data_IF_714274739730
#
_entry.id   IF_714274739730
#
_cell.length_a   1.000
_cell.length_b   1.000
_cell.length_c   1.000
_cell.angle_alpha   90.00
_cell.angle_beta   90.00
_cell.angle_gamma   90.00
#
_symmetry.space_group_name_H-M   'P 1'
#
loop_
_entity.id
_entity.type
_entity.pdbx_description
1 polymer ?
#
# COMPACT_ATOMS: atom_id res chain seq x y z
N UNK A 1 28.35 -42.03 14.68
CA UNK A 1 27.85 -40.88 15.22
C UNK A 1 28.14 -39.89 14.89
N UNK A 2 28.73 -39.71 13.41
CA UNK A 2 29.56 -38.58 12.83
C UNK A 2 28.62 -36.77 13.43
N UNK A 3 26.95 -37.35 13.68
CA UNK A 3 25.89 -36.11 13.43
C UNK A 3 26.58 -34.93 15.04
N UNK A 4 27.09 -35.76 15.85
CA UNK A 4 26.50 -35.31 17.35
C UNK A 4 28.05 -34.41 17.47
N UNK A 5 29.41 -34.86 16.76
CA UNK A 5 30.62 -33.92 16.89
C UNK A 5 30.30 -32.84 15.99
N UNK A 6 29.69 -32.38 15.06
CA UNK A 6 29.23 -31.04 14.84
C UNK A 6 29.12 -30.08 14.92
N UNK A 7 29.39 -29.07 15.30
CA UNK A 7 29.18 -28.14 16.12
C UNK A 7 28.28 -27.02 16.04
N UNK A 8 28.10 -27.35 14.23
CA UNK A 8 26.29 -26.52 13.70
C UNK A 8 25.65 -27.17 13.56
N UNK A 9 25.10 -28.47 14.13
CA UNK A 9 24.12 -29.03 14.49
C UNK A 9 23.55 -28.62 15.81
N UNK A 10 24.75 -28.59 16.48
CA UNK A 10 24.45 -28.38 18.14
C UNK A 10 23.92 -26.91 17.75
N UNK A 11 24.29 -25.75 17.44
CA UNK A 11 24.44 -24.74 17.50
C UNK A 11 22.23 -24.31 16.65
N UNK A 12 22.24 -25.10 15.49
CA UNK A 12 21.23 -25.35 15.05
C UNK A 12 20.47 -25.40 15.86
N UNK A 13 20.18 -26.57 16.80
CA UNK A 13 19.60 -27.10 17.76
C UNK A 13 19.21 -26.18 18.98
N UNK A 14 20.45 -24.96 19.76
CA UNK A 14 20.48 -24.46 20.23
C UNK A 14 19.67 -23.29 19.67
N UNK A 15 19.44 -22.50 18.75
CA UNK A 15 18.97 -21.40 18.50
C UNK A 15 17.48 -21.97 17.74
N UNK A 16 17.07 -23.04 17.83
CA UNK A 16 15.80 -23.75 17.56
C UNK A 16 14.79 -24.29 18.56
N UNK A 17 15.35 -24.52 19.80
CA UNK A 17 15.02 -25.04 20.99
C UNK A 17 14.14 -23.76 21.88
N UNK A 18 14.77 -22.80 22.17
CA UNK A 18 13.46 -22.12 23.08
C UNK A 18 12.22 -21.42 22.05
N UNK A 19 11.21 -21.52 22.54
CA UNK A 19 10.00 -21.01 22.19
C UNK A 19 10.01 -19.70 22.18
N UNK A 20 11.25 -19.20 22.58
CA UNK A 20 11.22 -17.50 22.67
C UNK A 20 12.95 -17.11 22.20
N UNK A 21 12.95 -17.39 20.77
CA UNK A 21 14.52 -17.15 19.94
C UNK A 21 14.36 -15.93 19.22
N UNK A 22 15.12 -14.95 19.60
CA UNK A 22 15.09 -13.77 18.60
C UNK A 22 15.94 -14.04 17.34
N UNK A 23 16.01 -15.11 16.99
CA UNK A 23 16.41 -15.43 15.65
C UNK A 23 15.62 -15.30 14.52
N UNK A 24 14.52 -15.49 14.88
CA UNK A 24 13.32 -15.56 13.67
C UNK A 24 13.01 -13.76 13.30
N UNK A 25 13.34 -12.83 14.49
CA UNK A 25 13.27 -11.75 14.18
C UNK A 25 14.08 -11.23 13.75
N UNK A 26 15.73 -11.79 14.15
CA UNK A 26 17.03 -11.34 12.74
C UNK A 26 17.31 -11.81 11.69
N UNK A 27 16.61 -13.27 11.67
CA UNK A 27 16.28 -13.53 9.90
C UNK A 27 15.02 -12.81 9.23
N UNK A 28 14.22 -12.07 9.49
CA UNK A 28 13.40 -10.99 9.04
C UNK A 28 14.40 -10.20 8.66
N UNK A 29 15.83 -9.71 9.59
CA UNK A 29 16.60 -8.85 9.18
C UNK A 29 17.51 -8.56 8.20
N UNK A 30 17.51 -10.17 7.68
CA UNK A 30 18.74 -11.09 6.99
C UNK A 30 20.18 -10.49 7.89
N UNK A 31 19.77 -11.13 9.47
CA UNK A 31 20.85 -11.04 10.17
C UNK A 31 20.86 -12.51 10.77
N UNK A 32 21.75 -13.04 11.27
CA UNK A 32 21.97 -14.19 11.69
C UNK A 32 22.89 -14.19 13.16
N UNK A 33 22.95 -15.37 14.09
CA UNK A 33 24.19 -15.58 15.01
C UNK A 33 24.80 -16.36 14.69
N UNK A 34 26.28 -15.91 14.87
CA UNK A 34 27.13 -16.70 15.07
C UNK A 34 27.47 -17.57 16.03
N UNK A 35 28.34 -18.71 15.53
CA UNK A 35 28.38 -19.49 16.85
C UNK A 35 28.89 -18.98 18.34
N UNK A 36 29.82 -17.68 18.05
CA UNK A 36 29.68 -17.01 19.55
C UNK A 36 29.06 -16.07 19.99
N UNK A 37 27.43 -16.20 19.26
CA UNK A 37 26.13 -15.45 19.43
C UNK A 37 26.45 -14.42 18.86
N UNK A 38 27.66 -13.53 18.35
CA UNK A 38 27.32 -12.27 17.68
C UNK A 38 26.27 -12.15 16.60
N UNK A 39 26.03 -10.88 16.69
CA UNK A 39 25.10 -11.05 15.46
C UNK A 39 25.33 -10.58 14.05
N UNK A 40 25.27 -11.26 13.01
CA UNK A 40 26.25 -11.14 11.47
C UNK A 40 25.17 -10.89 10.92
N UNK A 41 25.73 -10.40 9.79
CA UNK A 41 25.08 -10.39 8.45
C UNK A 41 24.27 -12.07 7.70
N UNK A 42 23.09 -12.36 7.17
CA UNK A 42 22.80 -13.31 6.55
C UNK A 42 23.88 -13.39 5.16
N UNK A 43 23.91 -14.75 4.81
CA UNK A 43 24.74 -15.14 3.52
C UNK A 43 24.22 -14.30 2.58
N UNK A 44 24.95 -13.54 1.78
CA UNK A 44 24.08 -13.02 0.30
C UNK A 44 23.07 -13.28 -0.25
N UNK A 45 23.35 -14.95 -1.02
CA UNK A 45 22.33 -15.47 -1.50
C UNK A 45 20.63 -15.50 -0.37
N UNK A 46 20.86 -15.12 0.59
CA UNK A 46 19.44 -15.08 1.83
C UNK A 46 19.54 -14.07 2.07
N UNK A 47 19.97 -12.44 1.74
CA UNK A 47 19.38 -11.36 2.04
C UNK A 47 18.44 -10.83 1.06
N UNK A 48 17.10 -11.28 1.25
CA UNK A 48 15.70 -11.03 0.64
C UNK A 48 14.75 -10.23 1.42
N UNK A 49 14.73 -9.95 2.73
CA UNK A 49 13.80 -9.51 3.54
C UNK A 49 14.10 -8.12 3.73
N UNK A 50 15.13 -7.54 3.37
CA UNK A 50 15.82 -5.80 3.73
C UNK A 50 14.91 -5.32 2.73
N UNK A 51 15.31 -6.12 1.25
CA UNK A 51 14.75 -5.59 -0.10
C UNK A 51 13.23 -5.48 -0.14
N UNK A 52 12.42 -6.77 0.54
CA UNK A 52 10.87 -6.71 0.60
C UNK A 52 10.23 -5.61 1.76
N UNK A 53 10.77 -5.05 2.51
CA UNK A 53 10.76 -4.28 3.61
C UNK A 53 10.58 -2.80 2.42
N UNK A 54 11.91 -2.19 2.09
CA UNK A 54 12.26 -1.23 1.27
C UNK A 54 11.10 -1.31 0.15
N UNK A 55 10.94 -2.34 -0.58
CA UNK A 55 9.97 -2.64 -1.44
C UNK A 55 8.33 -2.38 -0.99
N UNK A 56 7.75 -3.14 -0.09
CA UNK A 56 6.52 -2.68 0.35
C UNK A 56 6.55 -1.37 1.39
N UNK A 57 7.25 -0.64 1.43
CA UNK A 57 7.32 0.64 1.95
C UNK A 57 7.58 1.51 0.80
N UNK A 58 8.08 1.49 -0.41
CA UNK A 58 8.15 2.22 -1.66
C UNK A 58 6.85 1.78 -2.74
N UNK A 59 5.98 0.23 -2.72
CA UNK A 59 5.24 0.23 -3.11
C UNK A 59 3.55 1.04 -2.55
N UNK A 60 4.04 0.41 -0.86
CA UNK A 60 2.59 1.78 0.01
C UNK A 60 2.91 3.19 -0.36
N UNK A 61 3.66 3.46 -0.24
CA UNK A 61 3.93 5.04 -0.49
C UNK A 61 3.18 5.41 -2.51
N UNK A 62 3.81 4.69 -3.28
CA UNK A 62 3.42 5.25 -4.51
C UNK A 62 1.96 4.98 -4.58
N UNK A 63 1.30 3.69 -3.85
CA UNK A 63 -0.16 3.46 -4.46
C UNK A 63 -0.91 4.83 -3.39
N UNK A 64 -0.15 4.72 -2.62
CA UNK A 64 -1.14 5.94 -1.92
C UNK A 64 -1.00 7.55 -2.03
N UNK A 65 -0.02 7.81 -2.67
CA UNK A 65 0.49 9.00 -3.99
C UNK A 65 -0.45 8.80 -5.02
N UNK A 66 -0.28 7.81 -5.76
CA UNK A 66 -1.64 7.24 -7.35
C UNK A 66 -3.24 7.17 -6.71
N UNK A 67 -3.42 6.99 -5.31
CA UNK A 67 -4.87 7.11 -4.73
C UNK A 67 -5.10 8.50 -4.21
N UNK A 68 -3.99 9.43 -3.75
CA UNK A 68 -4.23 11.07 -3.82
C UNK A 68 -4.60 11.72 -5.15
N UNK A 69 -4.09 11.38 -6.00
CA UNK A 69 -3.94 12.44 -7.37
C UNK A 69 -5.49 12.01 -8.11
N UNK A 70 -5.34 10.91 -7.79
CA UNK A 70 -6.98 10.60 -8.65
C UNK A 70 -8.03 10.98 -7.77
N UNK A 71 -7.59 10.22 -6.09
CA UNK A 71 -9.53 10.44 -5.44
C UNK A 71 -9.76 12.27 -4.73
N UNK A 72 -8.22 12.80 -5.05
CA UNK A 72 -8.46 14.38 -5.07
C UNK A 72 -9.82 15.11 -5.75
N UNK A 73 -9.24 15.26 -7.21
CA UNK A 73 -10.45 15.38 -8.16
C UNK A 73 -11.61 14.73 -8.32
N UNK A 74 -11.52 13.70 -7.90
CA UNK A 74 -12.99 12.90 -7.78
C UNK A 74 -13.83 13.72 -6.65
N UNK A 75 -13.21 13.28 -5.49
CA UNK A 75 -14.04 13.73 -3.86
C UNK A 75 -14.15 15.32 -3.96
N UNK A 76 -13.24 16.24 -4.97
CA UNK A 76 -13.67 17.36 -5.24
C UNK A 76 -14.99 17.81 -5.84
N UNK A 77 -14.92 16.78 -7.24
CA UNK A 77 -16.25 16.47 -7.69
C UNK A 77 -17.62 16.10 -6.93
N UNK A 78 -17.32 15.37 -6.38
CA UNK A 78 -18.48 14.77 -5.29
C UNK A 78 -19.21 15.82 -4.19
N UNK A 79 -18.05 16.33 -3.96
CA UNK A 79 -19.05 17.51 -3.15
C UNK A 79 -19.33 18.48 -3.57
N UNK A 80 -18.70 18.91 -4.98
CA UNK A 80 -19.40 20.26 -5.43
C UNK A 80 -20.72 20.25 -6.26
N UNK A 81 -20.91 19.17 -6.69
CA UNK A 81 -21.87 18.75 -7.35
C UNK A 81 -23.61 18.58 -7.05
N UNK A 82 -24.48 18.87 -7.14
CA UNK A 82 -25.42 18.58 -6.94
C UNK A 82 -25.65 16.95 -6.62
N UNK A 83 -26.87 16.83 -5.18
CA UNK A 83 -26.48 15.78 -4.24
C UNK A 83 -27.37 14.09 -5.66
N UNK A 84 -28.10 14.84 -6.29
CA UNK A 84 -28.54 13.56 -7.39
C UNK A 84 -27.33 12.78 -8.11
N UNK A 85 -26.18 14.06 -9.10
CA UNK A 85 -25.18 13.63 -9.39
C UNK A 85 -24.05 12.62 -8.73
N UNK A 86 -23.84 14.21 -7.81
CA UNK A 86 -23.10 13.29 -6.48
C UNK A 86 -23.55 12.12 -6.30
N UNK A 87 -24.30 11.60 -5.78
CA UNK A 87 -25.03 9.72 -5.50
C UNK A 87 -24.44 9.37 -6.31
N UNK A 88 -25.53 9.14 -7.64
CA UNK A 88 -24.83 8.74 -8.52
C UNK A 88 -23.50 8.18 -8.97
N UNK A 89 -22.70 9.53 -9.15
CA UNK A 89 -21.18 8.82 -9.02
C UNK A 89 -20.39 8.56 -7.85
N UNK A 90 -20.86 8.75 -6.79
CA UNK A 90 -20.84 8.00 -5.36
C UNK A 90 -20.95 6.33 -5.76
N UNK A 91 -22.25 5.83 -6.12
CA UNK A 91 -22.53 4.77 -6.42
C UNK A 91 -21.21 3.57 -7.23
N UNK A 92 -20.89 4.33 -8.39
CA UNK A 92 -19.65 4.26 -9.28
C UNK A 92 -18.82 4.10 -8.68
N UNK A 93 -18.18 5.23 -7.93
CA UNK A 93 -16.70 5.08 -6.88
C UNK A 93 -16.74 3.71 -5.90
N UNK A 94 -18.44 3.06 -5.31
CA UNK A 94 -17.90 2.22 -4.20
C UNK A 94 -18.72 0.61 -5.31
N UNK A 95 -19.04 1.12 -6.45
CA UNK A 95 -19.45 -0.03 -7.02
C UNK A 95 -18.76 -1.27 -7.13
N UNK A 96 -17.31 -1.28 -6.90
CA UNK A 96 -16.06 -2.32 -6.62
C UNK A 96 -16.27 -2.97 -5.88
N UNK A 97 -16.69 -2.61 -4.91
CA UNK A 97 -16.94 -2.93 -2.87
C UNK A 97 -17.58 -4.36 -3.14
N UNK A 98 -18.74 -4.34 -4.23
CA UNK A 98 -19.68 -5.29 -4.19
C UNK A 98 -19.54 -6.46 -5.05
N UNK A 99 -18.14 -6.28 -5.62
CA UNK A 99 -17.58 -7.31 -6.46
C UNK A 99 -16.23 -7.73 -5.39
N UNK A 100 -16.55 -9.24 -5.41
CA UNK A 100 -14.97 -10.07 -4.43
C UNK A 100 -13.52 -9.20 -5.52
N UNK A 101 -12.80 -9.93 -4.09
CA UNK A 101 -11.30 -9.36 -4.38
C UNK A 101 -10.87 -9.97 -5.53
N UNK A 102 -10.56 -11.01 -5.52
CA UNK A 102 -10.64 -12.42 -6.38
C UNK A 102 -10.80 -11.72 -7.97
N UNK A 103 -12.20 -11.49 -8.33
CA UNK A 103 -12.65 -11.13 -9.46
C UNK A 103 -12.24 -9.72 -9.93
N UNK A 104 -11.35 -8.75 -8.84
CA UNK A 104 -11.71 -7.38 -9.34
C UNK A 104 -9.81 -7.39 -9.86
N UNK A 105 -8.87 -8.62 -8.87
CA UNK A 105 -8.03 -9.06 -9.17
C UNK A 105 -7.76 -9.22 -10.71
N UNK A 106 -8.53 -10.73 -10.80
CA UNK A 106 -7.96 -11.33 -11.78
C UNK A 106 -9.28 -10.88 -13.16
N UNK A 107 -9.90 -9.60 -12.94
CA UNK A 107 -10.16 -8.66 -14.17
C UNK A 107 -8.76 -7.78 -14.52
N UNK A 108 -8.09 -7.32 -13.61
CA UNK A 108 -6.81 -6.78 -14.13
C UNK A 108 -5.72 -7.54 -14.36
N UNK A 109 -6.07 -8.94 -14.36
CA UNK A 109 -4.72 -10.04 -15.18
C UNK A 109 -5.63 -9.88 -16.51
N UNK A 110 -6.28 -10.11 -16.86
CA UNK A 110 -7.04 -9.89 -18.31
C UNK A 110 -6.80 -8.50 -18.91
N UNK A 111 -7.06 -7.39 -17.97
CA UNK A 111 -6.73 -6.50 -18.53
C UNK A 111 -5.00 -5.91 -19.03
N UNK A 112 -4.67 -6.36 -18.29
CA UNK A 112 -3.06 -5.89 -18.08
C UNK A 112 -1.94 -7.04 -18.94
N UNK A 113 -2.77 -8.19 -19.43
CA UNK A 113 -1.77 -9.31 -20.08
C UNK A 113 -1.27 -8.37 -21.50
N UNK A 114 -0.80 -9.03 -21.65
CA UNK A 114 0.58 -8.36 -23.30
C UNK A 114 -0.65 -8.27 -24.69
N UNK A 115 -1.42 -9.72 -24.67
CA UNK A 115 -2.64 -9.16 -25.13
C UNK A 115 -3.65 -8.48 -24.73
N UNK A 116 -3.95 -7.97 -24.34
CA UNK A 116 -4.92 -7.30 -23.26
C UNK A 116 -5.06 -5.73 -23.57
N UNK A 117 -6.73 -5.87 -23.51
CA UNK A 117 -7.11 -4.33 -23.81
C UNK A 117 -6.33 -3.28 -23.83
N UNK A 118 -5.87 -3.24 -22.32
CA UNK A 118 -4.81 -1.90 -22.06
C UNK A 118 -3.42 -1.59 -23.03
N UNK A 119 -2.98 -2.77 -23.67
CA UNK A 119 -1.71 -2.85 -24.66
C UNK A 119 -2.56 -2.53 -26.50
N UNK A 120 -4.19 -3.24 -26.18
CA UNK A 120 -4.10 -2.67 -27.34
C UNK A 120 -4.61 -0.95 -27.49
N UNK A 121 -5.16 -0.67 -26.65
CA UNK A 121 -5.50 0.76 -26.31
C UNK A 121 -4.00 1.74 -26.63
N UNK A 122 -3.20 0.95 -26.09
CA UNK A 122 -1.75 1.88 -25.94
C UNK A 122 -0.98 1.74 -27.54
N UNK A 123 -1.13 0.73 -28.71
CA UNK A 123 -0.90 0.44 -29.34
C UNK A 123 -1.76 1.35 -30.49
N UNK A 124 -3.31 1.13 -30.53
CA UNK A 124 -4.09 1.85 -31.24
C UNK A 124 -3.88 3.23 -31.07
N UNK A 125 -3.32 3.90 -29.76
CA UNK A 125 -2.75 5.46 -29.28
C UNK A 125 -2.06 5.50 -30.33
N UNK A 126 -0.83 4.70 -30.46
CA UNK A 126 0.72 4.65 -31.34
C UNK A 126 1.88 5.19 -30.49
N UNK A 127 1.49 4.78 -28.91
CA UNK A 127 2.55 4.76 -27.91
C UNK A 127 3.28 3.45 -27.66
N UNK A 128 3.32 2.56 -28.42
CA UNK A 128 3.54 1.20 -28.79
C UNK A 128 3.87 0.73 -30.01
N UNK A 129 4.48 0.04 -30.18
CA UNK A 129 4.32 -0.98 -31.67
C UNK A 129 3.60 -1.98 -31.23
N UNK A 130 3.24 -2.82 -32.31
CA UNK A 130 2.83 -4.27 -32.21
C UNK A 130 3.72 -5.37 -31.79
N UNK A 131 4.43 -5.12 -32.25
CA UNK A 131 6.23 -6.11 -31.71
C UNK A 131 6.49 -5.88 -30.82
N UNK A 132 6.70 -4.39 -30.00
CA UNK A 132 7.03 -4.34 -28.81
C UNK A 132 6.21 -4.00 -27.93
N UNK A 133 4.95 -4.70 -26.85
CA UNK A 133 3.89 -4.18 -26.17
C UNK A 133 4.83 -4.29 -24.70
N UNK A 134 4.27 -3.36 -24.09
CA UNK A 134 5.07 -3.27 -22.85
C UNK A 134 3.87 -3.87 -21.79
N UNK A 135 5.50 -4.87 -20.88
CA UNK A 135 5.17 -5.94 -20.32
C UNK A 135 4.48 -5.06 -18.87
N UNK A 136 2.78 -5.03 -18.54
CA UNK A 136 2.26 -4.56 -17.57
C UNK A 136 2.23 -5.39 -16.50
N UNK A 137 2.23 -6.69 -16.85
CA UNK A 137 2.16 -8.06 -16.13
C UNK A 137 3.06 -8.42 -15.41
N UNK A 138 2.71 -9.02 -13.80
CA UNK A 138 3.82 -9.77 -13.71
C UNK A 138 5.23 -8.82 -13.23
N UNK A 139 4.85 -7.56 -12.72
CA UNK A 139 5.80 -6.41 -12.46
C UNK A 139 5.12 -5.36 -11.31
N UNK A 140 6.14 -4.97 -10.96
CA UNK A 140 5.39 -3.59 -9.97
C UNK A 140 4.60 -2.81 -10.38
N UNK A 141 4.51 -2.46 -11.99
CA UNK A 141 3.51 -1.68 -12.88
C UNK A 141 2.31 -2.28 -12.34
N UNK A 142 1.98 -3.76 -12.48
CA UNK A 142 0.92 -4.18 -12.86
C UNK A 142 0.87 -3.88 -10.90
N UNK A 143 1.28 -4.29 -10.31
CA UNK A 143 0.77 -4.45 -8.51
C UNK A 143 0.45 -3.22 -8.43
N UNK A 144 1.02 -1.51 -8.87
CA UNK A 144 0.68 -0.16 -8.81
C UNK A 144 -0.66 0.21 -9.18
N UNK A 145 -0.88 -0.39 -10.55
CA UNK A 145 -2.07 -0.15 -10.94
C UNK A 145 -3.75 -0.96 -10.50
N UNK A 146 -3.41 -2.18 -9.83
CA UNK A 146 -4.54 -3.04 -9.58
C UNK A 146 -4.76 -2.57 -8.26
N UNK A 147 -3.56 -2.19 -7.58
CA UNK A 147 -3.78 -1.74 -5.75
C UNK A 147 -4.27 -0.47 -5.53
N UNK A 148 -3.88 0.29 -6.94
CA UNK A 148 -4.51 1.85 -6.69
C UNK A 148 -5.86 1.71 -6.96
N UNK A 149 -6.20 1.09 -7.80
CA UNK A 149 -7.75 1.09 -8.28
C UNK A 149 -9.05 0.40 -7.20
N UNK A 150 -8.03 -0.71 -6.54
CA UNK A 150 -8.89 -1.36 -5.36
C UNK A 150 -8.75 -0.73 -3.98
N UNK A 151 -7.83 0.25 -3.83
CA UNK A 151 -7.76 0.91 -2.65
C UNK A 151 -8.25 2.66 -2.99
N UNK A 152 -8.24 3.03 -4.05
CA UNK A 152 -9.07 4.43 -4.65
C UNK A 152 -10.23 4.80 -3.82
N UNK A 153 -11.29 3.82 -3.54
CA UNK A 153 -12.55 4.21 -2.66
C UNK A 153 -11.97 4.61 -1.02
N UNK A 154 -11.22 3.90 -0.40
CA UNK A 154 -10.52 4.48 0.58
C UNK A 154 -9.92 5.72 0.93
N UNK A 155 -9.38 6.34 -0.40
CA UNK A 155 -9.15 7.21 -0.02
C UNK A 155 -10.15 8.45 -0.24
N UNK A 156 -11.31 7.95 -1.45
CA UNK A 156 -12.17 9.28 -1.71
C UNK A 156 -13.13 9.29 -0.70
N UNK A 157 -13.60 8.47 0.33
CA UNK A 157 -14.25 8.03 1.38
C UNK A 157 -14.06 9.12 2.65
N UNK A 158 -12.87 9.35 2.92
CA UNK A 158 -12.44 10.39 4.31
C UNK A 158 -12.28 11.81 3.72
N UNK A 159 -11.50 11.83 2.16
CA UNK A 159 -11.62 13.39 1.27
C UNK A 159 -13.06 13.64 1.60
N UNK A 160 -14.11 13.23 0.39
CA UNK A 160 -15.17 13.35 0.38
C UNK A 160 -16.02 13.97 1.72
N UNK A 161 -16.02 13.03 2.59
CA UNK A 161 -16.23 13.56 3.91
C UNK A 161 -16.16 14.89 4.39
N UNK A 162 -14.41 14.99 5.15
CA UNK A 162 -14.25 16.55 5.18
C UNK A 162 -14.39 17.97 3.76
N UNK A 163 -14.58 17.15 2.63
CA UNK A 163 -14.89 18.30 1.55
C UNK A 163 -16.43 18.62 1.59
N UNK A 164 -17.04 18.13 2.09
CA UNK A 164 -18.39 18.10 2.24
C UNK A 164 -18.78 19.09 3.17
N UNK A 165 -18.13 19.25 4.44
CA UNK A 165 -18.51 20.26 5.01
C UNK A 165 -18.29 21.73 4.99
N UNK A 166 -17.00 21.48 3.73
CA UNK A 166 -16.57 22.81 3.99
C UNK A 166 -17.82 23.87 2.84
N UNK A 167 -18.11 25.04 3.73
CA UNK A 167 -18.89 25.99 3.20
C UNK A 167 -18.38 26.44 1.46
N UNK A 168 -19.39 26.23 0.41
CA UNK A 168 -19.27 27.52 -0.34
C UNK A 168 -19.19 28.81 -0.53
N UNK A 169 -19.49 29.59 1.17
CA UNK A 169 -19.35 30.86 0.83
C UNK A 169 -18.16 31.38 1.82
N UNK A 170 -17.44 30.16 1.83
CA UNK A 170 -15.67 30.04 2.09
C UNK A 170 -14.66 30.38 0.95
N UNK A 171 -15.07 30.18 -0.13
CA UNK A 171 -14.88 30.40 -1.54
C UNK A 171 -14.93 31.76 -2.43
N UNK A 172 -16.84 31.82 -1.95
CA UNK A 172 -17.36 33.09 -2.36
C UNK A 172 -16.21 34.00 -1.60
N UNK A 173 -16.17 34.14 -0.28
CA UNK A 173 -15.79 35.18 0.16
C UNK A 173 -14.25 35.72 -0.25
N UNK A 174 -13.30 34.47 -0.23
CA UNK A 174 -12.09 35.13 -0.69
C UNK A 174 -11.92 35.56 -1.93
N UNK A 175 -13.07 35.20 -3.27
CA UNK A 175 -13.28 35.84 -4.44
C UNK A 175 -13.16 37.39 -4.15
N UNK A 176 -14.30 37.83 -3.47
CA UNK A 176 -15.02 38.94 -2.80
C UNK A 176 -13.29 40.11 -2.33
N UNK A 177 -12.82 39.44 -1.36
CA UNK A 177 -11.47 39.88 -1.29
C UNK A 177 -10.78 40.20 -2.29
N UNK A 178 -11.32 39.46 -3.54
CA UNK A 178 -9.61 40.36 -4.79
C UNK A 178 -9.11 39.16 -4.84
N UNK A 179 -9.11 37.65 -4.60
CA UNK A 179 -8.41 36.19 -5.00
C UNK A 179 -9.36 35.96 -6.00
N UNK A 180 -8.12 34.98 -7.02
CA UNK A 180 -8.41 34.52 -7.64
C UNK A 180 -8.69 32.99 -7.23
N UNK A 181 -9.74 32.61 -8.39
CA UNK A 181 -10.43 31.19 -8.27
C UNK A 181 -8.95 30.19 -7.87
N UNK A 182 -8.10 30.23 -7.89
CA UNK A 182 -6.64 29.46 -7.62
C UNK A 182 -6.46 29.93 -6.53
N UNK A 183 -6.12 31.17 -5.97
CA UNK A 183 -5.46 31.53 -5.07
C UNK A 183 -6.19 31.31 -4.02
N UNK A 184 -8.40 31.26 -4.08
CA UNK A 184 -8.81 31.22 -3.29
C UNK A 184 -8.71 29.44 -3.10
N UNK A 185 -8.81 28.52 -3.99
CA UNK A 185 -8.91 27.68 -3.79
C UNK A 185 -7.44 26.62 -2.83
N UNK A 186 -6.20 27.68 -3.70
CA UNK A 186 -4.60 27.08 -2.34
C UNK A 186 -4.86 27.63 -0.86
N UNK A 187 -5.55 28.91 -1.03
CA UNK A 187 -5.27 29.30 0.25
C UNK A 187 -6.29 28.89 1.21
N UNK A 188 -7.26 28.89 0.50
CA UNK A 188 -8.69 28.66 1.38
C UNK A 188 -9.09 26.90 1.73
N UNK A 189 -9.49 26.67 0.39
CA UNK A 189 -10.28 25.69 0.54
C UNK A 189 -9.15 24.08 0.80
N UNK A 190 -8.16 24.36 0.28
CA UNK A 190 -6.72 22.84 0.09
C UNK A 190 -6.68 22.72 1.64
N UNK A 191 -6.20 24.02 2.74
CA UNK A 191 -5.70 23.49 4.09
C UNK A 191 -7.11 23.14 4.65
N UNK A 192 -8.44 23.29 4.40
CA UNK A 192 -9.38 22.77 4.59
C UNK A 192 -9.78 21.30 4.58
N UNK A 193 -9.06 20.72 3.62
CA UNK A 193 -9.00 18.97 3.22
C UNK A 193 -7.89 18.80 3.49
N UNK A 194 -6.93 18.99 4.17
CA UNK A 194 -5.55 18.32 4.91
C UNK A 194 -6.00 17.45 5.84
N UNK A 195 -7.18 17.80 6.77
CA UNK A 195 -7.77 16.20 7.46
C UNK A 195 -8.21 14.97 6.84
N UNK A 196 -9.15 15.39 5.90
CA UNK A 196 -9.33 14.48 5.16
C UNK A 196 -7.87 13.62 3.44
N UNK A 197 -7.61 14.60 3.80
CA UNK A 197 -6.32 13.95 2.63
C UNK A 197 -5.48 12.93 3.30
N UNK A 198 -5.37 13.22 5.08
CA UNK A 198 -4.13 12.63 6.04
C UNK A 198 -4.96 11.41 6.41
N UNK A 199 -6.35 11.33 6.64
CA UNK A 199 -6.78 10.28 7.18
C UNK A 199 -6.94 9.32 6.14
N UNK A 200 -7.18 9.69 4.71
CA UNK A 200 -7.35 9.06 2.92
C UNK A 200 -5.98 8.70 3.02
N UNK A 201 -4.90 9.01 3.40
CA UNK A 201 -3.63 9.09 2.88
C UNK A 201 -3.34 7.29 4.19
N UNK A 202 -3.00 8.00 5.55
CA UNK A 202 -2.89 6.83 6.33
C UNK A 202 -3.45 5.85 6.33
N UNK A 203 -4.83 5.80 5.88
CA UNK A 203 -6.05 4.97 5.62
C UNK A 203 -5.50 4.04 4.70
N UNK A 204 -5.03 4.30 3.47
CA UNK A 204 -4.58 3.72 2.14
C UNK A 204 -3.05 2.84 2.37
N UNK A 205 -2.38 3.79 2.89
CA UNK A 205 -1.18 3.18 2.94
C UNK A 205 -0.39 1.99 4.16
N UNK A 206 -1.60 2.37 5.19
CA UNK A 206 -1.53 1.15 6.49
C UNK A 206 -2.15 -0.20 5.38
N UNK A 207 -3.36 0.11 4.79
CA UNK A 207 -3.62 -1.15 4.21
C UNK A 207 -2.85 -1.76 3.20
N UNK A 208 -2.23 -1.19 2.28
CA UNK A 208 -1.07 -0.97 0.92
C UNK A 208 -0.14 -2.19 1.78
N UNK A 209 0.71 -1.44 2.95
CA UNK A 209 1.35 -2.58 3.32
C UNK A 209 0.86 -3.83 3.42
N UNK A 210 -0.05 -4.07 4.12
CA UNK A 210 -0.81 -5.40 4.88
C UNK A 210 -1.41 -6.25 3.54
N UNK A 211 -1.35 -4.88 2.11
CA UNK A 211 -2.01 -6.34 1.37
C UNK A 211 -0.91 -7.51 0.71
N UNK A 212 -1.92 -8.69 0.49
CA UNK A 212 -0.45 -9.90 -0.29
C UNK A 212 -1.41 -10.27 -1.32
N UNK A 213 -3.05 -10.56 -1.54
CA UNK A 213 -3.72 -11.09 -2.58
C UNK A 213 -3.27 -10.24 -4.25
N UNK A 214 -3.21 -9.22 -4.49
CA UNK A 214 -3.51 -8.36 -5.30
C UNK A 214 -1.81 -8.48 -6.05
N UNK A 215 -0.45 -8.74 -5.07
CA UNK A 215 0.58 -8.48 -5.15
C UNK A 215 1.21 -9.84 -5.56
N UNK A 216 0.23 -10.91 -5.44
CA UNK A 216 0.36 -12.40 -5.27
C UNK A 216 0.39 -12.81 -6.72
N UNK A 217 -0.57 -11.85 -7.51
CA UNK A 217 -1.16 -12.43 -8.27
C UNK A 217 -0.93 -11.84 -9.70
N UNK A 218 -0.38 -10.53 -9.64
CA UNK A 218 -0.25 -9.45 -10.91
C UNK A 218 1.48 -9.25 -10.45
N UNK A 219 2.20 -8.81 -9.36
CA UNK A 219 3.14 -8.39 -9.30
C UNK A 219 4.34 -9.33 -9.38
N UNK A 220 4.69 -10.88 -9.73
CA UNK A 220 5.10 -11.52 -10.20
C UNK A 220 6.75 -11.79 -8.72
N UNK A 221 7.70 -11.57 -9.51
CA UNK A 221 9.20 -11.46 -8.72
C UNK A 221 9.25 -10.17 -8.19
N UNK A 222 8.94 -9.29 -8.99
CA UNK A 222 9.25 -8.03 -8.53
C UNK A 222 8.12 -6.99 -7.52
N UNK A 223 6.91 -7.34 -8.32
CA UNK A 223 5.75 -6.73 -7.47
C UNK A 223 5.60 -7.69 -5.48
N UNK A 224 6.58 -8.74 -5.35
CA UNK A 224 6.16 -9.45 -4.12
C UNK A 224 6.60 -8.59 -3.17
N UNK A 225 5.52 -8.49 -2.18
CA UNK A 225 6.05 -7.45 -0.71
C UNK A 225 6.19 -8.61 -0.20
N UNK A 226 6.63 -8.09 1.21
CA UNK A 226 6.76 -8.57 3.05
C UNK A 226 5.49 -9.45 3.39
N UNK A 227 4.30 -9.31 3.14
CA UNK A 227 3.20 -9.41 3.12
C UNK A 227 2.81 -11.07 2.43
N UNK A 228 3.19 -11.50 1.52
CA UNK A 228 3.57 -12.05 0.30
C UNK A 228 4.11 -13.08 0.86
N UNK A 229 5.34 -12.87 1.56
CA UNK A 229 6.22 -13.84 2.10
C UNK A 229 5.79 -14.60 3.51
N UNK A 230 4.86 -13.64 4.44
CA UNK A 230 3.91 -14.38 5.44
C UNK A 230 3.51 -15.02 5.09
N UNK A 231 2.53 -14.59 3.59
CA UNK A 231 1.23 -15.89 3.82
C UNK A 231 2.09 -16.29 3.10
N UNK A 232 3.59 -16.47 2.22
CA UNK A 232 3.86 -18.12 1.86
C UNK A 232 4.45 -19.27 3.17
N UNK A 233 4.97 -18.35 4.51
CA UNK A 233 5.92 -19.06 5.36
C UNK A 233 4.34 -19.66 6.08
N UNK A 234 2.80 -19.08 5.68
CA UNK A 234 1.81 -19.85 6.95
C UNK A 234 1.29 -20.60 6.12
N UNK A 235 1.37 -20.71 4.42
CA UNK A 235 0.43 -21.53 3.74
C UNK A 235 1.84 -22.67 3.59
N UNK A 236 2.59 -22.30 2.82
CA UNK A 236 3.44 -23.56 1.72
C UNK A 236 4.69 -24.07 2.32
N UNK A 237 5.36 -23.07 3.04
CA UNK A 237 6.93 -23.76 4.45
C UNK A 237 5.91 -24.25 5.53
N UNK A 238 5.08 -23.98 6.39
CA UNK A 238 4.32 -23.99 7.13
C UNK A 238 5.16 -23.52 8.38
N UNK A 239 6.18 -22.41 8.48
CA UNK A 239 7.00 -22.05 9.78
C UNK A 239 6.32 -20.88 9.88
N UNK A 240 5.26 -21.28 10.98
CA UNK A 240 4.26 -20.10 11.78
C UNK A 240 4.97 -19.27 12.54
N UNK A 241 5.93 -19.73 13.08
CA UNK A 241 6.95 -19.27 14.39
C UNK A 241 7.93 -17.97 13.37
N UNK A 242 8.04 -18.20 12.05
CA UNK A 242 8.59 -17.19 11.37
C UNK A 242 7.81 -16.44 10.81
N UNK A 243 6.54 -16.64 10.21
CA UNK A 243 5.35 -16.00 9.88
C UNK A 243 4.98 -14.82 10.86
N UNK A 244 5.25 -15.48 12.01
CA UNK A 244 4.25 -14.77 13.26
C UNK A 244 4.99 -13.82 14.13
N UNK A 245 6.69 -13.92 13.71
CA UNK A 245 7.62 -13.06 13.99
C UNK A 245 7.67 -11.80 12.66
N UNK A 246 7.56 -12.02 11.47
CA UNK A 246 7.52 -11.08 10.24
C UNK A 246 6.03 -10.55 10.43
N UNK A 247 5.22 -10.91 10.51
CA UNK A 247 3.58 -10.32 11.44
C UNK A 247 3.86 -9.30 12.31
N UNK A 248 4.37 -9.69 13.39
CA UNK A 248 4.76 -8.74 14.62
C UNK A 248 5.66 -7.53 14.29
N UNK A 249 6.78 -7.92 13.22
CA UNK A 249 7.49 -6.97 13.04
C UNK A 249 6.67 -5.79 11.97
N UNK A 250 5.67 -6.30 11.00
CA UNK A 250 4.98 -5.55 10.17
C UNK A 250 3.95 -4.95 10.75
N UNK A 251 3.04 -5.59 12.18
CA UNK A 251 2.63 -4.56 13.20
C UNK A 251 3.55 -3.41 13.85
N UNK A 252 4.21 -3.78 14.30
CA UNK A 252 5.12 -2.56 15.12
C UNK A 252 5.27 -1.24 14.10
N UNK A 253 5.79 -2.00 13.05
CA UNK A 253 6.17 -0.99 11.66
C UNK A 253 5.05 0.49 11.58
N UNK A 254 3.34 -0.67 11.11
CA UNK A 254 2.28 0.40 11.30
C UNK A 254 2.08 0.90 12.30
N UNK A 255 1.75 0.32 13.15
CA UNK A 255 1.94 1.25 14.90
C UNK A 255 2.81 2.23 15.10
N UNK A 256 4.13 2.21 14.55
CA UNK A 256 5.14 3.20 14.42
C UNK A 256 4.58 4.21 13.41
N UNK A 257 4.26 3.86 12.56
CA UNK A 257 4.16 5.13 11.42
C UNK A 257 2.80 5.58 11.74
N UNK A 258 1.76 5.33 12.36
CA UNK A 258 0.58 5.45 12.89
C UNK A 258 0.73 6.42 14.06
N UNK A 259 1.58 6.51 14.67
CA UNK A 259 2.22 6.96 16.16
C UNK A 259 2.67 8.58 15.55
N UNK A 260 3.75 8.55 14.67
CA UNK A 260 4.71 9.45 13.92
C UNK A 260 3.35 10.54 13.16
N UNK A 261 2.30 9.70 12.50
CA UNK A 261 1.43 10.59 11.73
C UNK A 261 0.31 11.02 12.75
N UNK A 262 0.04 10.39 13.80
CA UNK A 262 -0.95 11.03 14.86
C UNK A 262 -0.47 12.22 15.59
N UNK A 263 0.84 12.15 15.61
CA UNK A 263 1.88 13.52 16.69
C UNK A 263 2.17 14.27 15.10
N UNK A 264 2.68 14.34 13.98
CA UNK A 264 2.19 15.38 13.21
C UNK A 264 1.15 16.16 12.82
N UNK A 265 0.14 15.27 12.82
CA UNK A 265 -1.33 15.66 11.66
C UNK A 265 -2.30 16.34 13.42
N UNK A 266 -1.86 15.99 14.68
CA UNK A 266 -2.63 16.58 15.68
C UNK A 266 -3.84 16.61 15.56
N UNK A 267 -4.72 14.87 15.27
CA UNK A 267 -6.10 14.81 15.23
C UNK A 267 -6.56 15.54 16.44
N UNK A 268 -5.68 15.10 17.33
CA UNK A 268 -6.32 15.90 18.46
C UNK A 268 -5.99 17.60 19.12
N UNK A 269 -5.59 18.29 17.96
CA UNK A 269 -5.49 19.55 17.95
C UNK A 269 -7.32 20.35 17.33
N UNK A 270 -7.81 19.37 16.16
CA UNK A 270 -8.81 19.39 15.63
C UNK A 270 -9.79 19.25 16.21
N UNK A 271 -10.15 20.34 17.37
CA UNK A 271 -11.31 20.69 18.11
C UNK A 271 -12.13 21.63 16.86
N UNK A 272 -12.95 20.81 16.31
CA UNK A 272 -13.90 21.42 16.04
C UNK A 272 -14.90 22.49 16.76
N UNK A 273 -14.25 23.45 16.62
CA UNK A 273 -15.27 24.60 17.36
C UNK A 273 -17.03 24.43 17.36
#
# INVERSE_FOLDING_TARGET
>A
HKIWKDVDYWIALKNTAPNWSYAKYLKGLDLKFDQDRNIIQQDEDRRIHKILWLRTIKVAFWVTVFCFLLAYPISHLLATLPMKYSNLLMICVLLPFWTSLLVRTSSWMVLLQQQGPINDLIVWLGWAADDNRPELMYNVVGTFVAMTQILLPFMVLPLYSVMKTISPSLMRAGKSLGGTPFTAFRQIYFPLTIPGIGAGCLLVFILAIGYYITPALVGGASGSLISNTIAYHMKSSLDWSFAAALGSMLLVGVLTIYWIYNKLVGIDNIKLG
#
